data_IF_918841692505
#
_entry.id   IF_918841692505
#
_cell.length_a   1.000
_cell.length_b   1.000
_cell.length_c   1.000
_cell.angle_alpha   90.00
_cell.angle_beta   90.00
_cell.angle_gamma   90.00
#
_symmetry.space_group_name_H-M   'P 1'
#
loop_
_entity.id
_entity.type
_entity.pdbx_description
1 polymer ?
#
# COMPACT_ATOMS: atom_id res chain seq x y z
N UNK A 1 -6.39 -7.89 33.34
CA UNK A 1 -6.71 -7.92 31.65
C UNK A 1 -6.53 -6.66 31.67
N UNK A 2 -5.28 -6.70 30.09
CA UNK A 2 -4.90 -5.58 29.72
C UNK A 2 -6.45 -4.98 28.44
N UNK A 3 -6.51 -3.63 28.42
CA UNK A 3 -7.48 -3.27 27.55
C UNK A 3 -6.92 -2.52 26.24
N UNK A 4 -6.97 -2.62 25.13
CA UNK A 4 -6.17 -1.80 23.92
C UNK A 4 -7.49 -1.56 23.09
N UNK A 5 -7.58 -0.24 22.62
CA UNK A 5 -8.40 0.86 21.61
C UNK A 5 -8.24 0.68 20.42
N UNK A 6 -8.04 0.18 19.98
CA UNK A 6 -7.54 -0.39 18.65
C UNK A 6 -8.39 0.93 17.12
N UNK A 7 -7.81 2.05 16.32
CA UNK A 7 -8.48 2.18 15.42
C UNK A 7 -8.00 1.93 14.18
N UNK A 8 -8.54 1.09 12.97
CA UNK A 8 -8.26 0.86 11.72
C UNK A 8 -9.83 1.39 11.11
N UNK A 9 -9.24 2.22 10.37
CA UNK A 9 -9.88 2.78 9.28
C UNK A 9 -10.27 2.71 7.83
N UNK A 10 -9.45 1.68 7.55
CA UNK A 10 -9.75 1.00 5.87
C UNK A 10 -9.77 -0.51 6.39
N UNK A 11 -9.69 -1.12 4.64
CA UNK A 11 -9.44 -2.07 4.86
C UNK A 11 -8.23 -2.89 4.76
N UNK A 12 -7.42 -2.20 4.23
CA UNK A 12 -5.92 -2.44 4.83
C UNK A 12 -5.29 -2.46 5.87
N UNK A 13 -5.72 -1.57 6.59
CA UNK A 13 -5.51 -1.10 7.99
C UNK A 13 -6.19 -2.24 9.14
N UNK A 14 -7.47 -2.70 8.32
CA UNK A 14 -8.14 -4.12 9.47
C UNK A 14 -7.32 -5.71 9.34
N UNK A 15 -6.70 -5.61 7.89
CA UNK A 15 -6.14 -6.88 7.53
C UNK A 15 -4.68 -6.69 7.83
N UNK A 16 -3.94 -5.70 8.25
CA UNK A 16 -2.57 -5.70 8.47
C UNK A 16 -2.88 -5.53 10.42
N UNK A 17 -3.96 -5.09 11.16
CA UNK A 17 -4.05 -5.03 12.43
C UNK A 17 -4.29 -6.45 12.77
N UNK A 18 -5.45 -7.15 12.13
CA UNK A 18 -6.06 -8.66 12.40
C UNK A 18 -4.79 -9.49 12.50
N UNK A 19 -3.96 -9.17 11.64
CA UNK A 19 -2.25 -10.10 11.51
C UNK A 19 -2.13 -9.80 12.78
N UNK A 20 -1.38 -8.81 12.82
CA UNK A 20 -0.93 -8.18 14.33
C UNK A 20 -1.12 -8.61 15.48
N UNK A 21 -2.68 -8.45 15.53
CA UNK A 21 -3.75 -9.04 17.03
C UNK A 21 -3.37 -10.21 16.91
N UNK A 22 -3.57 -11.05 16.03
CA UNK A 22 -3.54 -13.13 16.10
C UNK A 22 -1.90 -12.98 16.70
N UNK A 23 -0.48 -12.22 16.37
CA UNK A 23 0.20 -12.67 17.04
C UNK A 23 0.28 -12.40 18.46
N UNK A 24 0.14 -10.64 18.74
CA UNK A 24 -0.11 -10.41 19.98
C UNK A 24 -1.41 -11.52 20.95
N UNK A 25 -1.81 -11.92 20.56
CA UNK A 25 -2.72 -12.93 20.92
C UNK A 25 -1.86 -13.98 22.26
N UNK A 26 -1.23 -15.06 20.84
CA UNK A 26 -0.30 -15.51 21.57
C UNK A 26 0.86 -15.60 22.46
N UNK A 27 1.11 -14.37 22.66
CA UNK A 27 1.79 -13.50 23.55
C UNK A 27 0.99 -12.96 25.09
N UNK A 28 -0.27 -12.76 24.59
CA UNK A 28 -0.98 -11.91 25.74
C UNK A 28 -2.57 -12.21 26.08
N UNK A 29 -3.41 -11.88 27.26
CA UNK A 29 -4.46 -11.87 26.66
C UNK A 29 -4.80 -10.31 27.44
N UNK A 30 -5.88 -9.92 26.36
CA UNK A 30 -6.51 -8.30 26.28
C UNK A 30 -7.78 -8.63 25.53
N UNK A 31 -8.31 -7.43 26.40
CA UNK A 31 -9.78 -7.16 25.71
C UNK A 31 -9.21 -6.32 24.45
N UNK A 32 -10.20 -6.25 23.82
CA UNK A 32 -9.76 -5.37 22.25
C UNK A 32 -11.26 -4.60 22.13
N UNK A 33 -11.43 -2.97 22.05
CA UNK A 33 -12.24 -2.42 21.60
C UNK A 33 -11.97 -1.27 20.42
N UNK A 34 -12.66 -0.81 19.46
CA UNK A 34 -12.61 0.06 18.80
C UNK A 34 -13.41 0.53 17.64
N UNK A 35 -12.87 0.48 16.43
CA UNK A 35 -12.91 0.48 15.28
C UNK A 35 -12.71 -0.10 13.99
N UNK A 36 -12.94 -1.44 13.81
CA UNK A 36 -12.23 -2.08 12.15
C UNK A 36 -13.44 -2.73 11.67
N UNK A 37 -12.70 -3.48 10.76
CA UNK A 37 -13.41 -4.66 9.80
C UNK A 37 -13.57 -5.78 10.24
N UNK A 38 -14.35 -6.58 9.48
CA UNK A 38 -14.86 -8.10 10.01
C UNK A 38 -13.55 -8.88 10.40
N UNK A 39 -12.44 -8.53 10.03
CA UNK A 39 -11.57 -9.53 10.46
C UNK A 39 -10.79 -9.23 12.12
N UNK A 40 -11.11 -8.20 12.64
CA UNK A 40 -11.16 -7.70 13.81
C UNK A 40 -11.91 -7.95 14.55
N UNK A 41 -13.12 -7.66 14.12
CA UNK A 41 -14.75 -8.43 14.73
C UNK A 41 -14.26 -9.88 14.89
N UNK A 42 -13.95 -11.12 13.93
CA UNK A 42 -14.07 -11.91 14.12
C UNK A 42 -12.62 -12.30 15.75
N UNK A 43 -11.56 -11.24 15.96
CA UNK A 43 -10.87 -12.06 16.52
C UNK A 43 -11.31 -11.08 17.59
N UNK A 44 -12.54 -10.82 18.09
CA UNK A 44 -13.48 -10.59 19.38
C UNK A 44 -13.40 -9.00 19.69
N UNK A 45 -13.20 -8.02 18.74
CA UNK A 45 -12.95 -6.50 18.94
C UNK A 45 -14.68 -6.33 19.04
N UNK A 46 -15.02 -5.65 20.28
CA UNK A 46 -16.01 -4.85 20.78
C UNK A 46 -15.72 -3.57 19.90
N UNK A 47 -16.49 -3.58 18.64
CA UNK A 47 -16.62 -2.36 17.66
C UNK A 47 -17.23 -1.26 17.83
N UNK A 48 -17.41 -0.53 17.81
CA UNK A 48 -18.40 1.06 17.96
C UNK A 48 -18.79 1.42 16.50
N UNK A 49 -17.79 1.35 15.60
CA UNK A 49 -18.16 1.37 13.90
C UNK A 49 -17.17 0.18 13.11
N UNK A 50 -18.18 -0.43 12.23
CA UNK A 50 -17.15 -0.47 11.17
C UNK A 50 -17.06 -0.17 9.98
N UNK A 51 -15.60 -0.88 9.35
CA UNK A 51 -15.74 -0.01 8.33
C UNK A 51 -16.37 0.21 7.02
N UNK A 52 -16.75 -0.88 7.19
CA UNK A 52 -17.87 -1.10 6.03
C UNK A 52 -18.77 0.01 6.15
N UNK A 53 -19.43 0.38 7.21
CA UNK A 53 -20.37 1.51 7.44
C UNK A 53 -19.69 3.21 6.60
N UNK A 54 -18.21 2.83 6.92
CA UNK A 54 -17.71 3.93 5.89
C UNK A 54 -17.44 3.92 4.40
N UNK A 55 -16.97 2.89 3.70
CA UNK A 55 -17.30 2.50 2.72
C UNK A 55 -18.09 3.15 1.92
N UNK A 56 -19.40 2.78 2.05
CA UNK A 56 -20.73 2.80 1.19
C UNK A 56 -20.76 4.29 0.73
N UNK A 57 -19.69 5.26 0.97
CA UNK A 57 -19.81 6.55 0.28
C UNK A 57 -18.80 6.75 -0.43
N UNK A 58 -19.16 6.91 -1.80
CA UNK A 58 -18.06 7.33 -2.63
C UNK A 58 -17.58 8.66 -2.30
N UNK A 59 -15.96 8.49 -3.01
CA UNK A 59 -14.69 9.65 -3.07
C UNK A 59 -14.94 10.79 -3.05
N UNK A 60 -16.72 11.43 -4.12
CA UNK A 60 -16.98 12.37 -3.93
C UNK A 60 -17.71 13.26 -3.03
N UNK A 61 -18.03 12.87 -1.85
CA UNK A 61 -18.71 13.52 -0.71
C UNK A 61 -17.92 13.69 0.05
N UNK A 62 -17.00 14.02 -0.34
CA UNK A 62 -15.76 14.60 1.37
C UNK A 62 -16.80 15.48 2.15
N UNK A 63 -17.54 16.49 1.65
CA UNK A 63 -17.81 17.48 2.29
C UNK A 63 -19.59 16.94 3.43
N UNK A 64 -20.05 16.03 2.54
CA UNK A 64 -21.18 15.51 2.98
C UNK A 64 -21.11 14.27 4.24
N UNK A 65 -19.64 13.76 4.26
CA UNK A 65 -19.29 13.11 5.54
C UNK A 65 -18.96 13.42 6.68
N UNK A 66 -18.52 15.02 6.56
CA UNK A 66 -18.31 15.59 7.73
C UNK A 66 -18.55 15.01 9.40
N UNK A 67 -20.33 15.53 9.12
CA UNK A 67 -21.01 15.56 10.47
C UNK A 67 -21.12 13.81 10.63
N UNK A 68 -21.07 12.79 9.78
CA UNK A 68 -20.82 11.24 10.35
C UNK A 68 -19.49 11.59 10.88
N UNK A 69 -18.02 11.53 10.55
CA UNK A 69 -16.35 11.49 10.91
C UNK A 69 -16.62 12.30 12.39
N UNK A 70 -17.39 13.44 12.91
CA UNK A 70 -17.70 14.69 13.89
C UNK A 70 -18.25 13.47 14.91
N UNK A 71 -19.18 12.42 14.35
CA UNK A 71 -20.17 11.80 15.38
C UNK A 71 -19.32 10.61 15.50
N UNK A 72 -18.70 10.23 14.85
CA UNK A 72 -17.76 8.93 15.06
C UNK A 72 -16.07 9.31 15.90
N UNK A 73 -16.12 9.95 15.67
CA UNK A 73 -15.09 11.02 16.62
C UNK A 73 -15.27 11.42 18.16
N UNK A 74 -16.61 11.69 18.28
CA UNK A 74 -17.44 12.38 19.54
C UNK A 74 -17.79 10.93 20.25
N UNK A 75 -18.33 9.63 19.65
CA UNK A 75 -18.08 8.42 20.05
C UNK A 75 -16.84 8.09 20.94
N UNK A 76 -15.90 8.06 20.04
CA UNK A 76 -14.86 7.31 20.21
C UNK A 76 -14.26 7.97 21.22
N UNK A 77 -14.31 9.11 21.62
CA UNK A 77 -13.45 10.11 22.58
C UNK A 77 -14.71 9.93 24.31
N UNK A 78 -15.99 9.26 24.11
CA UNK A 78 -16.80 9.18 24.99
C UNK A 78 -16.34 7.72 25.16
N UNK A 79 -16.21 7.06 24.60
CA UNK A 79 -15.60 5.53 24.62
C UNK A 79 -14.54 5.10 25.30
N UNK A 80 -13.96 5.70 25.03
CA UNK A 80 -11.93 5.95 25.89
C UNK A 80 -11.90 6.01 27.22
N UNK A 81 -12.78 7.30 27.34
CA UNK A 81 -13.25 7.40 29.12
C UNK A 81 -13.93 6.16 29.68
N UNK A 82 -14.88 5.95 28.72
CA UNK A 82 -15.72 4.70 29.71
C UNK A 82 -14.82 3.40 29.69
N UNK A 83 -14.05 2.85 28.88
CA UNK A 83 -13.25 1.69 28.99
C UNK A 83 -11.88 1.93 29.57
N UNK A 84 -11.27 2.91 29.52
CA UNK A 84 -10.18 3.54 30.09
C UNK A 84 -8.56 2.33 29.47
N UNK A 85 -8.79 2.91 28.74
CA UNK A 85 -7.75 1.30 27.88
C UNK A 85 -6.19 1.59 28.59
N UNK A 86 -5.43 0.18 28.63
CA UNK A 86 -3.70 0.80 28.84
C UNK A 86 -3.17 1.29 27.56
N UNK A 87 -3.63 1.18 26.54
CA UNK A 87 -3.16 1.11 25.19
C UNK A 87 -4.16 1.98 24.07
N UNK A 88 -3.95 3.16 23.53
CA UNK A 88 -4.76 3.08 22.18
C UNK A 88 -3.44 3.06 21.05
N UNK A 89 -4.14 2.03 20.02
CA UNK A 89 -3.54 1.44 18.81
C UNK A 89 -3.76 2.16 17.58
N UNK A 90 -3.33 3.15 17.21
CA UNK A 90 -3.81 3.72 15.70
C UNK A 90 -2.88 2.73 14.53
N UNK A 91 -4.03 2.44 13.64
CA UNK A 91 -3.47 1.53 12.53
C UNK A 91 -3.57 2.67 10.99
N UNK A 92 -2.78 2.92 10.59
CA UNK A 92 -2.80 3.85 9.36
C UNK A 92 -4.03 4.97 9.40
N UNK A 93 -4.63 5.55 8.62
CA UNK A 93 -5.58 6.57 8.42
C UNK A 93 -5.14 7.69 9.00
N UNK A 94 -4.25 8.75 8.53
CA UNK A 94 -3.58 9.43 9.27
C UNK A 94 -4.18 10.44 9.71
N UNK A 95 -5.47 10.95 8.70
CA UNK A 95 -6.52 12.22 8.74
C UNK A 95 -6.69 12.05 9.66
N UNK A 96 -7.67 11.04 10.24
CA UNK A 96 -8.25 11.08 11.74
C UNK A 96 -7.54 10.39 13.00
N UNK A 97 -6.67 9.58 12.57
CA UNK A 97 -5.75 8.84 13.51
C UNK A 97 -4.82 9.79 14.58
N UNK A 98 -4.04 11.03 12.96
CA UNK A 98 -3.36 11.71 13.67
C UNK A 98 -3.94 12.64 14.76
N UNK A 99 -5.27 12.99 14.90
CA UNK A 99 -6.22 13.55 15.44
C UNK A 99 -6.84 13.42 16.88
N UNK A 100 -6.82 11.56 16.80
CA UNK A 100 -7.14 10.96 17.49
C UNK A 100 -6.30 10.88 18.51
N UNK A 101 -4.93 10.38 18.07
CA UNK A 101 -3.54 10.44 18.56
C UNK A 101 -3.70 11.48 19.70
N UNK A 102 -3.57 12.81 19.37
CA UNK A 102 -3.39 14.17 19.91
C UNK A 102 -4.41 14.36 21.36
N UNK A 103 -5.76 14.03 21.03
CA UNK A 103 -6.73 13.64 22.02
C UNK A 103 -6.37 12.91 23.03
N UNK A 104 -6.11 11.48 22.44
CA UNK A 104 -6.18 10.28 23.49
C UNK A 104 -4.36 10.69 24.62
N UNK A 105 -3.46 11.60 23.95
CA UNK A 105 -2.28 11.63 24.54
C UNK A 105 -2.69 13.35 25.42
N UNK A 106 -3.09 13.98 25.25
CA UNK A 106 -3.78 15.31 25.90
C UNK A 106 -4.42 14.61 27.28
N UNK A 107 -5.19 13.41 27.44
CA UNK A 107 -5.73 12.82 28.46
C UNK A 107 -5.21 12.11 28.68
N UNK A 108 -3.71 11.50 28.73
CA UNK A 108 -2.37 10.84 29.49
C UNK A 108 -3.10 9.40 29.09
N UNK A 109 -3.06 8.98 27.62
CA UNK A 109 -3.00 7.59 27.07
C UNK A 109 -2.10 7.64 26.48
N UNK A 110 -1.83 6.19 26.89
CA UNK A 110 -0.45 5.30 25.96
C UNK A 110 -1.05 5.72 23.98
N UNK A 111 -0.28 6.18 23.29
CA UNK A 111 -0.80 5.41 21.80
C UNK A 111 0.77 5.58 21.38
N UNK A 112 0.42 3.65 20.81
CA UNK A 112 1.36 3.35 19.00
C UNK A 112 0.62 3.47 18.10
N UNK A 113 1.46 3.31 17.10
CA UNK A 113 0.84 3.94 15.88
C UNK A 113 1.43 3.04 15.07
N UNK A 114 0.66 2.23 14.17
CA UNK A 114 1.06 1.06 13.20
C UNK A 114 0.71 1.51 11.75
N UNK A 115 1.77 1.69 10.57
CA UNK A 115 2.27 2.06 9.80
C UNK A 115 1.95 3.84 9.52
N UNK A 116 2.99 3.78 9.56
CA UNK A 116 3.71 5.25 10.02
C UNK A 116 3.21 6.28 8.69
N UNK A 117 2.48 7.37 9.22
CA UNK A 117 1.85 8.12 7.88
C UNK A 117 3.14 8.40 7.08
N UNK A 118 3.06 9.01 6.04
CA UNK A 118 3.64 9.64 5.12
C UNK A 118 4.23 10.80 4.65
N UNK A 119 4.60 11.06 6.01
CA UNK A 119 4.27 13.13 6.57
C UNK A 119 5.61 13.50 5.51
N UNK A 120 6.57 12.48 5.40
CA UNK A 120 7.90 13.26 4.50
C UNK A 120 7.67 13.04 3.45
N UNK A 121 6.67 12.60 2.57
CA UNK A 121 5.97 12.91 1.19
C UNK A 121 5.28 14.35 1.06
N UNK A 122 4.39 14.21 1.87
CA UNK A 122 3.19 15.91 2.09
C UNK A 122 3.53 15.71 3.65
N UNK A 123 2.65 17.20 3.66
CA UNK A 123 2.83 17.96 5.44
C UNK A 123 3.37 17.41 6.09
N UNK A 124 5.04 17.61 5.90
CA UNK A 124 6.12 17.88 6.92
C UNK A 124 5.84 18.08 8.29
N UNK A 125 5.08 19.57 8.18
CA UNK A 125 4.82 19.65 9.79
C UNK A 125 3.85 18.87 10.46
N UNK A 126 3.32 17.99 10.00
CA UNK A 126 2.81 16.91 10.73
C UNK A 126 3.72 16.46 11.62
N UNK A 127 4.70 16.06 11.32
CA UNK A 127 5.79 15.31 12.10
C UNK A 127 6.10 15.81 13.46
N UNK A 128 6.05 17.34 13.89
CA UNK A 128 6.01 18.00 15.17
C UNK A 128 5.17 17.54 16.02
N UNK A 129 3.75 17.43 15.59
CA UNK A 129 2.33 16.62 16.19
C UNK A 129 3.05 15.96 16.90
N UNK A 130 3.15 14.53 15.82
CA UNK A 130 3.26 13.55 16.39
C UNK A 130 4.11 13.04 17.36
N UNK A 131 5.60 13.57 17.29
CA UNK A 131 6.70 13.48 19.02
C UNK A 131 5.70 13.74 19.55
N UNK A 132 4.98 14.57 19.81
CA UNK A 132 4.60 15.22 21.17
C UNK A 132 3.30 13.84 21.67
N UNK A 133 2.93 13.18 20.31
CA UNK A 133 1.64 12.78 20.46
C UNK A 133 1.67 10.92 20.59
N UNK A 134 2.84 10.57 20.17
CA UNK A 134 2.85 9.07 19.79
C UNK A 134 4.03 8.69 20.72
N UNK A 135 3.85 7.72 20.97
CA UNK A 135 4.61 6.97 22.03
C UNK A 135 5.53 5.92 21.61
N UNK A 136 5.16 4.97 20.29
CA UNK A 136 5.48 4.31 19.86
C UNK A 136 5.18 4.27 18.55
N UNK A 137 6.38 4.20 17.45
CA UNK A 137 5.82 4.31 15.86
C UNK A 137 6.49 3.44 15.54
N UNK A 138 5.73 3.04 14.31
CA UNK A 138 5.78 1.62 13.89
C UNK A 138 6.23 1.66 12.08
N UNK A 139 7.17 2.10 11.92
CA UNK A 139 8.01 2.38 10.33
C UNK A 139 7.56 1.14 9.42
N UNK A 140 7.07 1.09 8.43
CA UNK A 140 7.15 0.16 7.36
C UNK A 140 7.91 0.25 6.44
N UNK A 141 8.66 1.48 5.66
CA UNK A 141 9.70 1.95 4.92
C UNK A 141 11.06 1.61 6.01
N UNK A 142 11.70 1.71 5.44
CA UNK A 142 13.08 1.76 6.04
C UNK A 142 13.84 2.46 6.21
N UNK A 143 13.66 3.43 5.45
CA UNK A 143 14.67 4.92 5.64
C UNK A 143 13.66 5.57 6.97
N UNK A 144 12.64 5.14 7.05
CA UNK A 144 11.41 6.20 8.07
C UNK A 144 11.80 6.08 9.29
N UNK A 145 12.63 4.80 9.79
CA UNK A 145 12.80 4.89 11.43
C UNK A 145 14.13 6.12 11.86
N UNK A 146 14.78 6.29 10.81
CA UNK A 146 16.27 7.21 11.27
C UNK A 146 15.27 8.21 10.68
N UNK A 147 14.84 8.87 9.60
CA UNK A 147 14.16 9.74 9.74
C UNK A 147 13.30 10.37 10.42
N UNK A 148 12.58 9.49 11.44
CA UNK A 148 11.39 10.10 12.71
C UNK A 148 12.13 9.94 13.57
N UNK A 149 13.76 9.07 14.34
CA UNK A 149 14.35 9.39 15.33
C UNK A 149 15.09 11.01 15.19
N UNK A 150 15.69 11.10 14.24
CA UNK A 150 16.17 12.49 13.95
C UNK A 150 15.27 13.41 14.61
N UNK A 151 14.11 13.24 14.18
CA UNK A 151 13.10 14.19 14.56
C UNK A 151 12.33 14.21 16.20
N UNK A 152 13.06 13.18 16.38
CA UNK A 152 12.89 13.06 18.32
C UNK A 152 11.69 11.64 18.41
N UNK A 153 11.26 11.62 17.38
CA UNK A 153 10.14 10.45 17.81
C UNK A 153 10.62 8.98 17.64
N UNK A 154 10.16 8.14 19.25
CA UNK A 154 10.69 6.61 19.27
C UNK A 154 9.95 5.82 18.11
N UNK A 155 10.64 5.51 17.24
CA UNK A 155 10.33 4.78 16.06
C UNK A 155 11.16 3.56 16.01
N UNK A 156 10.28 2.63 15.24
CA UNK A 156 11.21 1.41 14.82
C UNK A 156 10.53 0.96 13.50
N UNK A 157 11.56 0.27 12.70
CA UNK A 157 11.48 -0.67 11.43
C UNK A 157 10.81 -2.14 11.72
N UNK A 158 9.64 -2.14 11.09
CA UNK A 158 9.42 -3.49 11.65
C UNK A 158 9.07 -4.53 10.37
N UNK A 159 9.46 -4.08 9.33
CA UNK A 159 9.13 -4.28 8.01
C UNK A 159 7.65 -3.89 7.53
N UNK A 160 7.97 -4.69 5.95
CA UNK A 160 6.34 -4.27 5.49
C UNK A 160 5.45 -4.79 5.45
N UNK A 161 4.23 -4.71 5.76
CA UNK A 161 3.30 -6.32 5.79
C UNK A 161 2.61 -6.31 4.58
N UNK A 162 3.14 -5.33 3.54
CA UNK A 162 2.13 -5.71 2.28
C UNK A 162 2.99 -7.17 1.77
N UNK A 163 3.77 -7.31 2.11
CA UNK A 163 4.32 -8.97 1.78
C UNK A 163 3.84 -10.09 2.25
N UNK A 164 3.30 -9.77 3.46
CA UNK A 164 2.35 -10.80 4.27
C UNK A 164 0.97 -11.55 3.24
N UNK A 165 0.84 -10.23 2.40
CA UNK A 165 -0.45 -10.75 1.85
C UNK A 165 -0.20 -11.21 0.28
N UNK A 166 0.97 -11.36 0.00
CA UNK A 166 1.30 -12.00 -1.29
C UNK A 166 1.39 -13.63 -1.12
N UNK A 167 0.54 -14.15 -2.00
CA UNK A 167 -0.03 -15.37 -2.60
C UNK A 167 0.02 -16.03 -3.51
N UNK A 168 0.81 -16.60 -4.20
CA UNK A 168 0.77 -17.01 -5.55
C UNK A 168 -0.52 -18.23 -5.63
N UNK A 169 -0.80 -18.24 -6.70
CA UNK A 169 -1.66 -19.30 -7.34
C UNK A 169 -1.26 -19.83 -7.82
N UNK A 170 0.13 -20.16 -8.74
CA UNK A 170 0.71 -20.48 -9.97
C UNK A 170 1.92 -20.91 -9.40
N UNK A 171 2.05 -22.44 -9.41
CA UNK A 171 3.36 -23.08 -8.73
C UNK A 171 4.99 -22.58 -9.91
N UNK A 172 4.67 -22.74 -11.24
CA UNK A 172 5.57 -22.41 -11.89
C UNK A 172 5.35 -21.41 -13.21
N UNK A 173 6.39 -20.90 -13.77
CA UNK A 173 6.32 -20.34 -14.80
C UNK A 173 5.42 -21.35 -16.31
N UNK A 174 5.55 -22.33 -16.42
CA UNK A 174 5.31 -23.36 -17.20
C UNK A 174 3.88 -23.65 -17.17
N UNK A 175 3.10 -23.49 -16.17
CA UNK A 175 1.47 -23.54 -15.13
C UNK A 175 0.83 -22.48 -15.59
N UNK A 176 2.03 -21.48 -15.69
CA UNK A 176 1.43 -19.55 -15.98
C UNK A 176 1.11 -19.86 -17.31
N UNK A 177 2.31 -20.20 -18.20
CA UNK A 177 1.59 -19.66 -19.56
C UNK A 177 0.81 -21.23 -20.12
N UNK A 178 0.96 -21.89 -19.75
CA UNK A 178 -0.61 -23.20 -19.87
C UNK A 178 -1.85 -22.65 -19.58
N UNK A 179 -1.84 -21.73 -18.39
CA UNK A 179 -2.97 -21.86 -17.77
C UNK A 179 -3.82 -20.19 -18.33
N UNK A 180 -2.84 -19.35 -19.25
CA UNK A 180 -3.37 -18.11 -20.21
C UNK A 180 -3.13 -18.23 -21.60
N UNK A 181 -2.87 -19.71 -21.54
CA UNK A 181 -2.62 -19.79 -23.08
C UNK A 181 -1.11 -18.55 -23.81
N UNK A 182 -0.04 -18.48 -23.01
CA UNK A 182 0.81 -17.87 -23.76
C UNK A 182 1.93 -18.52 -24.56
N UNK A 183 2.43 -17.87 -25.49
CA UNK A 183 3.64 -18.54 -26.15
C UNK A 183 4.80 -18.24 -25.79
N UNK A 184 5.17 -19.93 -25.81
CA UNK A 184 6.12 -19.94 -24.06
C UNK A 184 7.79 -19.41 -25.02
N UNK A 185 7.72 -19.03 -26.68
CA UNK A 185 9.17 -18.23 -26.93
C UNK A 185 9.05 -16.83 -26.94
N UNK A 186 7.90 -16.27 -26.18
CA UNK A 186 8.21 -14.93 -26.18
C UNK A 186 8.11 -14.16 -24.64
N UNK A 187 9.04 -13.33 -24.55
CA UNK A 187 8.38 -12.51 -23.42
C UNK A 187 7.20 -12.37 -22.88
N UNK A 188 7.13 -12.22 -21.69
CA UNK A 188 6.10 -11.50 -21.00
C UNK A 188 5.70 -10.19 -20.47
N UNK A 189 4.64 -8.99 -21.02
CA UNK A 189 4.73 -7.78 -20.22
C UNK A 189 3.38 -8.33 -19.63
N UNK A 190 3.72 -7.97 -17.95
CA UNK A 190 2.02 -7.56 -17.64
C UNK A 190 1.55 -6.19 -17.03
N UNK A 191 0.58 -6.26 -17.48
CA UNK A 191 -0.30 -5.39 -17.18
C UNK A 191 -1.06 -4.38 -15.87
N UNK A 192 -0.91 -3.53 -15.01
CA UNK A 192 -1.40 -3.07 -14.29
C UNK A 192 -1.82 -1.86 -14.18
N UNK A 193 -2.94 -1.65 -14.66
CA UNK A 193 -3.69 -0.62 -15.22
C UNK A 193 -3.80 0.16 -14.25
N UNK A 194 -3.94 -0.26 -12.96
CA UNK A 194 -5.03 0.73 -11.38
C UNK A 194 -5.85 -0.25 -10.63
N UNK A 195 -6.27 0.13 -9.67
CA UNK A 195 -7.59 -0.23 -9.00
C UNK A 195 -8.80 0.36 -9.08
N UNK A 196 -9.10 1.47 -9.33
CA UNK A 196 -9.94 2.65 -9.49
C UNK A 196 -10.20 2.81 -10.40
N UNK A 197 -11.44 2.72 -11.13
CA UNK A 197 -12.16 3.51 -12.55
C UNK A 197 -11.06 4.89 -13.08
N UNK A 198 -10.79 5.83 -12.57
CA UNK A 198 -10.20 6.77 -13.43
C UNK A 198 -9.05 6.77 -14.01
N UNK A 199 -8.10 5.75 -12.70
CA UNK A 199 -6.68 5.33 -13.10
C UNK A 199 -6.61 3.81 -14.28
N UNK A 200 -7.80 2.56 -14.47
CA UNK A 200 -8.07 1.73 -15.46
C UNK A 200 -8.32 2.88 -16.60
N UNK A 201 -9.54 3.81 -16.74
CA UNK A 201 -9.67 4.53 -18.13
C UNK A 201 -8.63 5.34 -18.76
N UNK A 202 -7.71 6.23 -17.59
CA UNK A 202 -6.98 6.90 -17.88
C UNK A 202 -5.87 5.98 -18.66
N UNK A 203 -5.40 5.02 -18.11
CA UNK A 203 -4.01 4.18 -18.54
C UNK A 203 -4.43 3.19 -19.82
N UNK A 204 -5.70 2.67 -19.89
CA UNK A 204 -5.67 1.56 -20.80
C UNK A 204 -5.64 1.49 -22.65
N UNK A 205 -5.94 3.10 -22.63
CA UNK A 205 -5.50 3.20 -23.81
C UNK A 205 -4.59 3.81 -24.63
N UNK A 206 -3.37 3.82 -23.96
CA UNK A 206 -1.58 3.86 -23.98
C UNK A 206 -1.48 3.20 -24.01
N UNK A 207 -1.49 1.81 -22.89
CA UNK A 207 -1.43 0.25 -22.85
C UNK A 207 -1.69 -0.10 -24.00
N UNK A 208 -3.11 -0.28 -24.78
CA UNK A 208 -3.41 -0.77 -25.89
C UNK A 208 -2.65 -0.47 -27.05
N UNK A 209 -2.26 1.09 -27.25
CA UNK A 209 -1.42 1.41 -28.38
C UNK A 209 -0.14 0.80 -28.33
N UNK A 210 0.86 0.90 -26.98
CA UNK A 210 2.12 0.40 -27.08
C UNK A 210 1.79 -1.18 -27.35
N UNK A 211 0.97 -1.91 -26.86
CA UNK A 211 0.93 -3.40 -26.81
C UNK A 211 1.05 -3.68 -28.26
N UNK A 212 0.58 -2.99 -29.02
CA UNK A 212 0.12 -2.92 -30.81
C UNK A 212 1.48 -3.18 -31.39
N UNK A 213 2.50 -2.02 -30.61
CA UNK A 213 3.48 -1.88 -31.47
C UNK A 213 4.76 -3.29 -31.10
N UNK A 214 4.24 -4.00 -30.39
CA UNK A 214 4.73 -4.94 -29.42
C UNK A 214 4.71 -6.68 -29.71
N UNK A 215 3.05 -6.52 -30.42
CA UNK A 215 2.30 -8.03 -30.09
C UNK A 215 3.01 -9.25 -30.99
N UNK A 216 3.47 -8.62 -31.77
CA UNK A 216 4.80 -9.81 -32.58
C UNK A 216 6.03 -10.54 -31.58
N UNK A 217 6.04 -9.89 -31.03
CA UNK A 217 7.50 -10.56 -29.79
C UNK A 217 7.33 -10.33 -28.55
N UNK A 218 5.82 -10.11 -27.83
CA UNK A 218 5.83 -10.37 -26.72
C UNK A 218 3.83 -10.98 -26.31
N UNK A 219 3.37 -11.76 -25.20
CA UNK A 219 2.79 -11.98 -24.68
C UNK A 219 2.55 -10.77 -23.70
N UNK A 220 1.41 -10.45 -23.69
CA UNK A 220 0.80 -9.49 -22.89
C UNK A 220 -0.43 -9.55 -21.84
N UNK A 221 -0.49 -9.90 -20.69
CA UNK A 221 -1.69 -10.38 -19.77
C UNK A 221 -1.62 -9.25 -18.67
N UNK A 222 -3.07 -8.86 -18.56
CA UNK A 222 -3.70 -7.33 -17.89
C UNK A 222 -3.87 -8.39 -16.23
N UNK A 223 -3.73 -8.19 -15.39
CA UNK A 223 -4.27 -7.82 -14.07
C UNK A 223 -5.51 -7.64 -13.76
N UNK A 224 -6.75 -8.23 -13.52
CA UNK A 224 -7.66 -6.99 -13.02
C UNK A 224 -7.90 -7.42 -11.36
N UNK A 225 -8.08 -6.49 -10.91
CA UNK A 225 -8.37 -6.44 -9.51
C UNK A 225 -10.01 -6.63 -9.06
N UNK A 226 -9.64 -6.96 -7.94
CA UNK A 226 -11.47 -7.40 -7.71
C UNK A 226 -12.47 -6.49 -7.53
N UNK A 227 -11.65 -4.95 -7.20
CA UNK A 227 -12.38 -3.99 -7.49
C UNK A 227 -13.33 -3.22 -8.81
N UNK A 228 -11.97 -4.13 -10.06
CA UNK A 228 -12.40 -3.42 -11.33
C UNK A 228 -13.50 -4.41 -12.22
N UNK A 229 -14.35 -3.85 -13.31
CA UNK A 229 -15.27 -3.73 -13.55
C UNK A 229 -14.63 -3.82 -15.38
N UNK A 230 -15.46 -5.14 -15.57
CA UNK A 230 -14.54 -5.39 -17.22
C UNK A 230 -15.03 -4.41 -17.96
N UNK A 231 -15.98 -3.47 -17.78
CA UNK A 231 -16.89 -2.42 -18.71
C UNK A 231 -15.46 -1.35 -18.70
N UNK A 232 -15.05 -0.73 -17.75
CA UNK A 232 -13.67 -0.12 -17.53
C UNK A 232 -12.46 -0.56 -18.44
N UNK A 233 -12.36 -1.69 -19.48
CA UNK A 233 -11.15 -1.80 -20.12
C UNK A 233 -11.79 -1.49 -22.04
N UNK A 234 -13.29 -0.99 -21.60
CA UNK A 234 -13.64 -0.30 -23.39
C UNK A 234 -13.59 -1.86 -24.45
N UNK A 235 -12.87 -1.52 -25.56
CA UNK A 235 -12.38 -2.54 -26.40
C UNK A 235 -11.41 -3.21 -26.23
N UNK A 236 -11.20 -4.31 -25.54
CA UNK A 236 -10.29 -5.04 -25.56
C UNK A 236 -9.15 -5.81 -26.58
N UNK A 237 -8.10 -5.69 -26.80
CA UNK A 237 -7.48 -6.08 -27.82
C UNK A 237 -7.20 -7.57 -27.25
N UNK A 238 -7.56 -8.69 -28.71
CA UNK A 238 -7.75 -9.58 -28.82
C UNK A 238 -6.11 -10.53 -28.18
N UNK A 239 -4.59 -9.83 -28.70
CA UNK A 239 -3.43 -10.42 -27.62
C UNK A 239 -2.96 -9.61 -26.83
N UNK A 240 -4.61 -9.34 -26.01
CA UNK A 240 -3.93 -9.05 -24.60
C UNK A 240 -5.29 -9.92 -23.59
N UNK A 241 -4.15 -10.94 -22.68
CA UNK A 241 -5.20 -12.11 -21.79
C UNK A 241 -5.42 -11.06 -20.49
N UNK A 242 -6.89 -11.23 -19.93
CA UNK A 242 -6.92 -10.50 -18.97
C UNK A 242 -7.15 -11.77 -17.88
N UNK A 243 -6.68 -11.55 -16.54
CA UNK A 243 -6.86 -12.52 -15.74
C UNK A 243 -7.33 -11.91 -13.97
N UNK A 244 -8.41 -12.00 -13.53
CA UNK A 244 -8.94 -11.85 -12.37
C UNK A 244 -8.69 -12.31 -10.98
N UNK A 245 -7.67 -11.81 -10.09
CA UNK A 245 -7.40 -12.56 -9.01
C UNK A 245 -6.08 -13.31 -9.06
N UNK A 246 -5.10 -12.85 -10.39
CA UNK A 246 -3.51 -13.74 -10.34
C UNK A 246 -2.95 -12.30 -10.25
N UNK A 247 -2.93 -11.28 -9.64
CA UNK A 247 -2.11 -9.74 -9.90
C UNK A 247 -0.51 -10.37 -9.51
N UNK A 248 -0.67 -10.65 -8.20
CA UNK A 248 0.78 -11.68 -7.69
C UNK A 248 1.38 -12.86 -8.33
N UNK A 249 0.63 -13.07 -9.33
CA UNK A 249 1.14 -14.17 -10.53
C UNK A 249 1.62 -13.69 -11.52
N UNK A 250 0.80 -12.93 -11.89
CA UNK A 250 1.24 -11.89 -12.73
C UNK A 250 2.47 -10.91 -13.12
N UNK A 251 2.67 -10.70 -11.72
CA UNK A 251 3.54 -9.77 -10.77
C UNK A 251 5.30 -11.10 -10.81
N UNK A 252 5.03 -11.39 -10.66
CA UNK A 252 6.36 -13.16 -10.32
C UNK A 252 6.98 -13.48 -11.82
N UNK A 253 5.80 -14.07 -12.51
CA UNK A 253 6.05 -14.60 -13.95
C UNK A 253 6.13 -13.94 -15.17
N UNK A 254 5.72 -12.44 -15.55
CA UNK A 254 6.04 -11.20 -16.46
C UNK A 254 7.61 -10.66 -16.27
N UNK A 255 7.97 -10.74 -17.54
CA UNK A 255 9.61 -10.20 -17.62
C UNK A 255 9.35 -8.96 -17.04
N UNK A 256 8.37 -8.46 -17.18
CA UNK A 256 8.34 -6.52 -17.21
C UNK A 256 6.95 -6.01 -16.99
N UNK A 257 6.92 -5.09 -16.08
CA UNK A 257 5.77 -4.65 -15.76
C UNK A 257 5.18 -3.09 -15.94
N UNK A 258 4.26 -3.14 -16.87
CA UNK A 258 3.59 -1.73 -16.81
C UNK A 258 2.83 -1.40 -15.84
N UNK A 259 3.01 -0.84 -14.90
CA UNK A 259 2.27 -0.71 -13.60
C UNK A 259 2.19 0.77 -13.02
N UNK A 260 0.90 1.15 -12.81
CA UNK A 260 0.05 2.43 -12.27
C UNK A 260 0.78 2.50 -10.46
N UNK A 261 1.40 3.85 -10.37
CA UNK A 261 1.94 3.67 -8.96
C UNK A 261 0.80 3.41 -8.29
N UNK A 262 1.31 2.92 -6.76
CA UNK A 262 1.20 2.72 -5.71
C UNK A 262 2.02 1.56 -5.26
N UNK A 263 1.44 0.71 -4.42
CA UNK A 263 2.18 -0.58 -3.70
C UNK A 263 2.18 -1.14 -4.69
N UNK A 264 1.43 -1.81 -5.16
CA UNK A 264 1.80 -3.02 -6.47
C UNK A 264 3.41 -2.28 -6.99
N UNK A 265 3.70 -1.49 -7.54
CA UNK A 265 4.87 -1.02 -7.67
C UNK A 265 6.01 -1.85 -6.62
N UNK A 266 5.77 -1.71 -5.36
CA UNK A 266 7.24 -2.66 -4.74
C UNK A 266 6.52 -3.57 -4.50
N UNK A 267 5.01 -4.14 -4.87
CA UNK A 267 4.92 -5.73 -4.40
C UNK A 267 5.80 -6.34 -6.14
N UNK A 268 5.41 -5.55 -7.11
CA UNK A 268 5.58 -6.58 -8.35
C UNK A 268 7.74 -5.87 -7.90
N UNK A 269 8.50 -5.40 -7.41
CA UNK A 269 9.76 -5.47 -7.06
C UNK A 269 10.23 -6.33 -6.08
N UNK A 270 9.14 -6.38 -5.09
CA UNK A 270 9.03 -7.31 -3.83
C UNK A 270 9.53 -9.18 -5.27
N UNK A 271 8.41 -9.08 -5.84
CA UNK A 271 8.26 -10.87 -6.69
C UNK A 271 9.77 -10.56 -7.71
N UNK A 272 10.32 -9.59 -7.85
CA UNK A 272 11.51 -9.75 -8.42
C UNK A 272 11.44 -9.29 -10.00
N UNK A 273 10.27 -8.14 -10.31
CA UNK A 273 10.10 -8.05 -11.48
C UNK A 273 10.09 -6.74 -12.05
N UNK A 274 10.62 -5.97 -12.95
CA UNK A 274 10.94 -4.68 -13.04
C UNK A 274 9.58 -4.06 -13.52
N UNK A 275 9.30 -3.00 -12.70
CA UNK A 275 7.95 -2.45 -13.13
C UNK A 275 8.52 -0.92 -14.16
N UNK A 276 7.82 -0.43 -15.36
CA UNK A 276 7.69 0.75 -15.39
C UNK A 276 6.78 1.19 -15.06
N UNK A 277 6.92 2.37 -14.56
CA UNK A 277 6.12 3.24 -12.58
C UNK A 277 5.12 4.42 -13.82
N UNK A 278 3.93 4.31 -13.48
CA UNK A 278 3.03 4.95 -14.44
C UNK A 278 1.65 6.03 -13.48
N UNK A 279 2.22 7.04 -13.47
CA UNK A 279 1.90 8.06 -12.94
C UNK A 279 0.55 9.22 -13.90
N UNK A 280 -0.41 8.95 -13.32
CA UNK A 280 -1.36 10.80 -14.27
C UNK A 280 -1.96 11.01 -13.59
N UNK A 281 -1.62 12.50 -13.08
CA UNK A 281 -2.43 13.32 -11.88
C UNK A 281 -2.97 14.73 -12.91
N UNK A 282 -4.11 15.06 -12.11
CA UNK A 282 -4.81 16.08 -13.04
C UNK A 282 -3.22 17.91 -12.93
N UNK A 283 -3.77 18.16 -14.07
CA UNK A 283 -3.21 19.13 -13.69
C UNK A 283 -2.97 20.17 -13.29
N UNK A 284 -4.22 20.05 -12.19
CA UNK A 284 -3.87 21.04 -10.75
C UNK A 284 -3.09 20.65 -9.86
N UNK A 285 -2.98 19.47 -9.87
CA UNK A 285 -2.38 18.58 -8.84
C UNK A 285 -0.80 18.08 -9.05
N UNK A 286 -0.54 18.70 -10.14
CA UNK A 286 0.92 18.50 -10.86
C UNK A 286 1.73 19.56 -10.49
N UNK A 287 0.85 21.25 -11.06
CA UNK A 287 1.62 22.19 -10.59
C UNK A 287 1.37 22.09 -8.78
N UNK A 288 0.49 21.85 -7.65
CA UNK A 288 0.52 21.99 -6.67
C UNK A 288 1.49 20.30 -5.90
N UNK A 289 1.39 19.97 -7.14
CA UNK A 289 2.54 18.38 -6.50
C UNK A 289 4.10 18.96 -6.17
N UNK A 290 4.67 19.70 -7.69
CA UNK A 290 5.72 20.18 -7.64
C UNK A 290 6.30 21.07 -6.65
N UNK A 291 5.20 22.16 -6.43
CA UNK A 291 5.49 23.00 -4.83
C UNK A 291 5.56 22.33 -3.63
N UNK A 292 4.58 21.16 -3.35
CA UNK A 292 4.42 20.96 -1.85
C UNK A 292 5.19 19.51 -1.84
N UNK A 293 5.66 18.83 -3.10
CA UNK A 293 6.18 17.33 -2.87
C UNK A 293 7.56 18.00 -2.69
N UNK A 294 8.36 16.93 -1.41
CA UNK A 294 9.48 17.24 -1.51
C UNK A 294 10.04 15.99 -2.17
N UNK A 295 9.79 15.28 -2.82
CA UNK A 295 10.34 14.08 -3.59
C UNK A 295 10.24 14.15 -4.65
N UNK A 296 11.42 13.79 -4.80
CA UNK A 296 12.46 13.46 -6.41
C UNK A 296 11.67 12.44 -7.50
N UNK A 297 11.25 11.43 -6.43
CA UNK A 297 10.45 10.46 -6.95
C UNK A 297 8.97 9.70 -6.48
N UNK A 298 8.44 9.29 -7.55
CA UNK A 298 6.56 9.09 -6.91
C UNK A 298 6.66 7.23 -6.65
N UNK A 299 7.54 6.35 -7.22
CA UNK A 299 7.40 4.84 -7.12
C UNK A 299 8.57 4.78 -5.80
N UNK A 300 7.88 4.17 -5.06
CA UNK A 300 7.95 3.51 -3.61
C UNK A 300 9.60 2.22 -3.73
N UNK A 301 9.77 1.87 -4.81
CA UNK A 301 11.19 1.06 -5.26
C UNK A 301 12.01 2.27 -5.06
N UNK A 302 11.66 2.91 -6.25
CA UNK A 302 13.25 4.43 -6.06
C UNK A 302 13.22 4.86 -4.82
N UNK A 303 11.86 5.24 -4.31
CA UNK A 303 11.97 6.14 -2.97
C UNK A 303 12.74 5.20 -1.89
N UNK A 304 12.39 4.00 -1.80
CA UNK A 304 13.27 2.95 -1.62
C UNK A 304 14.93 2.95 -1.09
N UNK A 305 14.82 2.55 -2.55
CA UNK A 305 16.33 2.48 -2.68
C UNK A 305 17.21 4.26 -3.01
N UNK A 306 16.39 4.89 -2.82
CA UNK A 306 17.03 6.50 -2.86
C UNK A 306 17.42 6.64 -4.46
N UNK A 307 17.43 6.28 -5.51
CA UNK A 307 17.77 6.13 -6.63
C UNK A 307 16.62 6.32 -7.49
N UNK A 308 16.52 6.97 -8.84
CA UNK A 308 15.47 6.71 -10.02
C UNK A 308 16.30 5.76 -10.93
N UNK A 309 15.83 4.14 -10.52
CA UNK A 309 16.01 2.96 -11.14
C UNK A 309 15.09 2.78 -11.76
N UNK A 310 14.01 2.67 -11.81
CA UNK A 310 12.83 2.15 -12.14
C UNK A 310 12.43 3.57 -12.82
N UNK A 311 11.85 3.31 -14.33
CA UNK A 311 11.21 4.31 -14.86
C UNK A 311 10.04 5.21 -14.40
N UNK A 312 9.79 6.35 -14.37
CA UNK A 312 8.32 7.20 -13.62
C UNK A 312 7.98 7.78 -14.99
N UNK A 313 6.62 7.55 -15.67
CA UNK A 313 6.57 8.28 -16.60
C UNK A 313 5.09 9.02 -16.09
N UNK A 314 4.98 9.95 -15.88
CA UNK A 314 4.41 11.35 -15.83
C UNK A 314 3.98 11.83 -16.34
N UNK A 315 2.23 11.78 -16.47
CA UNK A 315 1.63 12.67 -17.42
C UNK A 315 2.15 12.65 -18.88
N UNK A 316 2.31 13.65 -19.31
CA UNK A 316 2.91 13.65 -20.92
C UNK A 316 4.25 12.60 -21.48
N UNK A 317 4.63 12.23 -20.64
CA UNK A 317 5.84 11.32 -20.54
C UNK A 317 5.48 9.80 -20.18
N UNK A 318 4.00 9.78 -20.42
CA UNK A 318 3.44 8.09 -20.22
C UNK A 318 2.55 8.58 -21.59
N UNK A 319 3.35 7.91 -22.91
CA UNK A 319 2.83 7.82 -24.13
C UNK A 319 3.40 6.13 -24.68
N UNK A 320 2.70 5.68 -25.80
CA UNK A 320 3.08 4.34 -26.41
C UNK A 320 4.50 4.18 -26.81
N UNK A 321 5.13 5.32 -27.14
CA UNK A 321 6.62 5.49 -27.64
C UNK A 321 7.62 5.90 -26.48
N UNK A 322 6.85 6.15 -25.42
CA UNK A 322 8.07 5.58 -24.14
C UNK A 322 8.16 4.47 -23.21
N UNK A 323 6.72 3.88 -23.19
CA UNK A 323 6.39 2.17 -22.94
C UNK A 323 7.66 1.22 -23.66
N UNK A 324 7.47 1.20 -24.99
CA UNK A 324 8.46 0.58 -25.98
C UNK A 324 9.84 1.13 -25.26
N UNK A 325 10.14 1.71 -25.75
CA UNK A 325 11.74 2.70 -25.26
C UNK A 325 12.17 2.08 -23.98
N UNK A 326 11.40 2.56 -22.93
CA UNK A 326 11.58 1.91 -21.60
C UNK A 326 11.60 0.46 -22.00
N UNK A 327 10.44 -0.53 -22.24
CA UNK A 327 10.67 -1.68 -22.23
C UNK A 327 11.63 -2.62 -22.70
N UNK A 328 12.17 -2.10 -23.93
CA UNK A 328 13.71 -2.50 -24.38
C UNK A 328 14.62 -2.23 -23.79
N UNK A 329 15.09 -1.02 -23.30
CA UNK A 329 16.13 -0.32 -22.09
C UNK A 329 16.09 -1.69 -21.12
N UNK A 330 15.28 -1.82 -20.26
CA UNK A 330 14.86 -2.69 -18.96
C UNK A 330 15.36 -3.69 -19.76
N UNK A 331 15.09 -4.50 -20.56
CA UNK A 331 15.26 -5.98 -20.81
C UNK A 331 16.40 -6.03 -21.72
N UNK A 332 17.34 -5.10 -22.02
CA UNK A 332 18.65 -4.57 -22.65
C UNK A 332 19.59 -5.26 -21.57
N UNK A 333 19.31 -4.41 -20.08
CA UNK A 333 20.11 -4.46 -19.04
C UNK A 333 19.47 -4.83 -18.01
N UNK A 334 18.45 -6.07 -18.40
CA UNK A 334 18.13 -6.89 -17.05
C UNK A 334 19.21 -6.86 -15.89
N UNK A 335 20.64 -7.38 -15.98
CA UNK A 335 21.41 -7.51 -15.10
C UNK A 335 21.31 -6.37 -13.99
N UNK A 336 21.25 -5.68 -14.36
CA UNK A 336 21.15 -3.65 -13.40
C UNK A 336 19.87 -4.23 -12.38
N UNK A 337 18.63 -4.09 -13.47
CA UNK A 337 17.72 -4.04 -12.90
C UNK A 337 17.60 -5.61 -11.61
N UNK A 338 18.03 -6.48 -12.33
CA UNK A 338 17.75 -7.82 -11.01
C UNK A 338 18.88 -7.50 -10.13
N UNK A 339 19.93 -6.60 -9.86
CA UNK A 339 20.50 -6.09 -8.90
C UNK A 339 19.84 -5.75 -7.60
N UNK A 340 19.51 -4.56 -8.68
CA UNK A 340 18.99 -3.54 -7.92
C UNK A 340 17.09 -4.10 -6.83
N UNK A 341 16.95 -5.22 -7.63
CA UNK A 341 15.53 -5.96 -7.14
C UNK A 341 15.88 -6.77 -6.28
N UNK A 342 17.16 -7.09 -5.69
CA UNK A 342 17.41 -8.14 -5.22
C UNK A 342 17.91 -7.39 -4.21
N UNK A 343 18.65 -5.42 -3.99
CA UNK A 343 18.81 -4.64 -2.92
C UNK A 343 17.42 -4.30 -2.34
N UNK A 344 16.66 -3.96 -2.90
CA UNK A 344 15.17 -3.89 -2.43
C UNK A 344 14.87 -5.55 -1.24
N UNK A 345 15.03 -6.44 -2.07
CA UNK A 345 14.40 -7.67 -1.51
C UNK A 345 15.27 -7.91 0.36
N UNK A 346 15.96 -7.81 0.23
CA UNK A 346 17.05 -7.40 1.17
C UNK A 346 16.69 -6.57 2.65
N UNK A 347 15.84 -5.52 2.38
CA UNK A 347 15.08 -4.85 3.30
C UNK A 347 13.88 -5.63 4.20
N UNK A 348 13.71 -7.04 2.98
CA UNK A 348 12.24 -7.06 3.74
C UNK A 348 12.57 -8.88 4.24
N UNK A 349 13.53 -9.50 3.41
CA UNK A 349 14.30 -10.86 4.23
C UNK A 349 13.90 -10.79 5.70
N UNK A 350 13.44 -11.86 5.99
CA UNK A 350 13.84 -12.20 7.59
C UNK A 350 12.71 -11.51 8.27
N UNK A 351 12.38 -10.08 7.93
CA UNK A 351 11.26 -9.62 8.43
C UNK A 351 9.74 -10.32 8.42
N UNK A 352 9.25 -10.38 9.50
CA UNK A 352 7.79 -10.59 9.97
C UNK A 352 7.27 -9.01 11.02
N UNK A 353 6.55 -8.45 10.02
CA UNK A 353 6.00 -7.10 10.15
C UNK A 353 5.31 -7.13 11.51
N UNK A 354 4.52 -8.20 11.76
CA UNK A 354 3.07 -8.23 12.21
C UNK A 354 3.67 -9.12 13.94
N UNK A 355 4.54 -10.05 13.47
CA UNK A 355 4.93 -10.43 14.88
C UNK A 355 5.99 -9.74 15.49
N UNK A 356 6.85 -8.68 14.75
CA UNK A 356 7.40 -7.64 15.32
C UNK A 356 6.85 -6.55 16.11
N UNK A 357 5.95 -6.68 15.44
CA UNK A 357 4.76 -5.66 16.25
C UNK A 357 4.24 -5.86 17.36
N UNK A 358 4.00 -7.24 17.44
CA UNK A 358 3.50 -8.17 18.36
C UNK A 358 4.07 -7.99 19.90
N UNK A 359 5.37 -8.24 19.23
CA UNK A 359 6.83 -8.30 20.34
C UNK A 359 7.06 -7.58 20.76
N UNK A 360 7.19 -6.17 20.32
CA UNK A 360 7.14 -4.87 20.88
C UNK A 360 6.77 -4.36 21.61
N UNK A 361 5.03 -4.38 21.14
CA UNK A 361 3.83 -4.06 22.10
C UNK A 361 3.90 -4.99 23.50
N UNK A 362 4.17 -5.99 23.10
CA UNK A 362 3.86 -6.86 24.35
C UNK A 362 4.94 -6.32 25.74
N UNK A 363 6.29 -5.66 24.62
CA UNK A 363 7.14 -6.19 25.81
C UNK A 363 6.98 -4.15 26.38
N UNK A 364 6.55 -3.43 25.36
CA UNK A 364 6.74 -2.33 26.17
C UNK A 364 5.14 -1.55 27.29
N UNK A 365 4.35 -2.34 26.55
CA UNK A 365 2.73 -1.96 26.85
C UNK A 365 1.95 -2.89 27.85
N UNK A 366 2.49 -4.54 28.01
CA UNK A 366 2.16 -5.11 28.85
C UNK A 366 2.75 -5.56 30.26
#
# INVERSE_FOLDING_TARGET
MKKIFLIAGEESGDIHASNMIRQLRKLADFSLYGTGGNRLKELGQEQFFNISDMTIIGFNEVISKLPFILKMFSLLKRKLFEIKPDLVLLVDYPGFNLRFADFAKRNDFKVAYYIAPQVWAWHYSRIYKMRSTIDRLYCILPFEEELFKKEGINAVYVGNPIIDNIKLKIESLESFYEIFGLCKDKRTIGLLPGSRRKEVEGNIEIFYNASYLLKDRFNFIMAQADSVKDEWFGALPEHIKVAKGYNYDIMKYSDILWCCSGTATLEAAYLGTPPIIIYRVPYFTEIIGRYFLRLKRIGLPNIILNKTIFPELINKDFNPESLVRWTKIILDQMDIYNRELSAINNFFVGKDPSLTVAQDLHKNFF
#
